data_IF_603326431795
#
_entry.id   IF_603326431795
#
_cell.length_a   1.000
_cell.length_b   1.000
_cell.length_c   1.000
_cell.angle_alpha   90.00
_cell.angle_beta   90.00
_cell.angle_gamma   90.00
#
_symmetry.space_group_name_H-M   'P 1'
#
loop_
_entity.id
_entity.type
_entity.pdbx_description
1 polymer ?
#
# COMPACT_ATOMS: atom_id res chain seq x y z
N UNK A 1 11.45 13.99 -15.21
CA UNK A 1 11.05 13.35 -14.00
C UNK A 1 10.07 12.98 -13.39
N UNK A 2 10.48 11.90 -12.76
CA UNK A 2 9.22 10.87 -12.45
C UNK A 2 8.12 11.92 -11.34
N UNK A 3 6.72 11.80 -11.14
CA UNK A 3 6.38 11.88 -10.03
C UNK A 3 5.61 11.03 -9.32
N UNK A 4 5.65 10.97 -8.37
CA UNK A 4 4.67 9.92 -7.76
C UNK A 4 3.47 10.28 -6.82
N UNK A 5 2.22 9.48 -6.94
CA UNK A 5 1.50 9.61 -6.53
C UNK A 5 1.31 8.96 -5.16
N UNK A 6 0.79 9.85 -4.01
CA UNK A 6 0.65 8.89 -2.53
C UNK A 6 -0.95 8.66 -1.84
N UNK A 7 -0.71 7.67 -1.51
CA UNK A 7 -2.58 7.37 -1.52
C UNK A 7 -2.48 6.80 -0.12
N UNK A 8 -2.49 7.84 0.84
CA UNK A 8 -3.08 7.46 2.67
C UNK A 8 -3.89 6.69 2.74
N UNK A 9 -3.75 5.41 3.41
CA UNK A 9 -5.02 4.12 3.95
C UNK A 9 -4.99 4.79 4.98
N UNK A 10 -6.08 5.26 5.57
CA UNK A 10 -6.04 5.26 7.18
C UNK A 10 -7.63 4.98 7.71
N UNK A 11 -7.31 4.38 8.86
CA UNK A 11 -8.38 3.14 9.61
C UNK A 11 -8.20 2.11 9.17
N UNK A 12 -9.51 1.72 8.56
CA UNK A 12 -9.30 0.33 8.30
C UNK A 12 -9.78 -0.14 7.23
N UNK A 13 -8.37 -1.32 6.98
CA UNK A 13 -8.30 -1.94 5.60
C UNK A 13 -8.78 -3.20 5.91
N UNK A 14 -10.49 -3.18 5.17
CA UNK A 14 -11.05 -4.39 5.82
C UNK A 14 -12.70 -4.35 4.67
N UNK A 15 -13.10 -5.44 4.77
CA UNK A 15 -13.44 -5.46 3.93
C UNK A 15 -15.32 -3.99 3.46
N UNK A 16 -15.64 -3.32 4.64
CA UNK A 16 -15.92 -2.16 4.02
C UNK A 16 -15.46 -1.26 3.52
N UNK A 17 -13.99 -0.92 3.54
CA UNK A 17 -13.48 0.05 2.90
C UNK A 17 -12.64 -0.42 1.77
N UNK A 18 -12.45 -1.71 1.24
CA UNK A 18 -11.31 -2.39 0.33
C UNK A 18 -12.09 -1.82 -0.86
N UNK A 19 -12.72 -1.83 -1.07
CA UNK A 19 -13.41 -1.45 -2.76
C UNK A 19 -12.85 -0.14 -3.15
N UNK A 20 -13.22 1.08 -1.77
CA UNK A 20 -12.54 2.27 -1.63
C UNK A 20 -11.22 2.49 -1.92
N UNK A 21 -10.65 1.83 -1.41
CA UNK A 21 -8.99 1.93 -0.98
C UNK A 21 -8.70 1.61 -3.06
N UNK A 22 -9.24 0.06 -3.63
CA UNK A 22 -9.00 -0.32 -4.85
C UNK A 22 -9.48 1.26 -5.89
N UNK A 23 -10.63 2.04 -5.75
CA UNK A 23 -10.76 2.92 -6.73
C UNK A 23 -9.68 4.25 -6.72
N UNK A 24 -9.38 4.50 -5.37
CA UNK A 24 -8.58 5.45 -5.21
C UNK A 24 -6.73 5.04 -5.78
N UNK A 25 -6.55 3.95 -5.54
CA UNK A 25 -5.20 4.04 -6.09
C UNK A 25 -5.28 3.59 -7.56
N UNK A 26 -6.46 3.12 -7.82
CA UNK A 26 -6.10 2.76 -9.46
C UNK A 26 -6.68 4.50 -9.91
N UNK A 27 -7.24 5.10 -9.10
CA UNK A 27 -7.28 7.13 -9.96
C UNK A 27 -5.57 7.68 -9.61
N UNK A 28 -5.20 7.45 -8.34
CA UNK A 28 -3.60 7.43 -8.66
C UNK A 28 -2.70 6.94 -9.55
N UNK A 29 -3.14 6.03 -9.80
CA UNK A 29 -2.67 4.93 -10.92
C UNK A 29 -2.65 5.59 -12.60
N UNK A 30 -3.84 6.39 -13.10
CA UNK A 30 -4.04 6.53 -13.79
C UNK A 30 -3.33 7.94 -14.26
N UNK A 31 -2.89 8.36 -13.39
CA UNK A 31 -1.69 9.85 -13.68
C UNK A 31 -0.17 9.50 -13.33
N UNK A 32 -0.08 8.66 -12.77
CA UNK A 32 1.42 8.87 -12.00
C UNK A 32 1.98 7.45 -12.77
N UNK A 33 3.23 7.22 -13.11
CA UNK A 33 4.16 6.16 -13.39
C UNK A 33 4.29 5.01 -12.10
N UNK A 34 4.42 6.01 -10.54
CA UNK A 34 4.71 5.32 -9.48
C UNK A 34 3.65 5.72 -8.37
N UNK A 35 3.24 4.56 -7.38
CA UNK A 35 2.23 4.95 -6.61
C UNK A 35 2.70 4.46 -5.27
N UNK A 36 2.55 5.12 -4.41
CA UNK A 36 3.30 4.92 -3.09
C UNK A 36 1.61 5.11 -2.17
N UNK A 37 1.52 3.54 -1.67
CA UNK A 37 0.92 3.31 -0.52
C UNK A 37 1.08 3.36 0.50
N UNK A 38 0.60 4.54 1.49
CA UNK A 38 0.80 4.57 3.21
C UNK A 38 0.11 3.75 4.28
N UNK A 39 0.98 3.24 4.64
CA UNK A 39 -0.31 2.10 5.60
C UNK A 39 -0.44 2.90 6.99
N UNK A 40 0.90 4.04 6.97
CA UNK A 40 0.86 4.52 8.45
C UNK A 40 -0.03 4.65 9.73
N UNK A 41 -1.31 5.05 8.80
CA UNK A 41 -2.81 5.75 9.13
C UNK A 41 -3.43 4.11 9.70
N UNK A 42 -3.38 3.29 8.89
CA UNK A 42 -4.07 1.88 8.84
C UNK A 42 -3.79 0.84 10.56
N UNK A 43 -5.07 1.54 11.36
CA UNK A 43 -5.42 0.67 12.63
C UNK A 43 -6.25 -0.46 12.57
N UNK A 44 -6.35 -1.05 11.55
CA UNK A 44 -7.70 -2.32 11.73
C UNK A 44 -6.93 -2.91 9.96
N UNK A 45 -6.90 -4.42 10.20
CA UNK A 45 -6.79 -5.34 9.24
C UNK A 45 -7.81 -6.19 9.48
N UNK A 46 -8.51 -7.16 8.50
CA UNK A 46 -9.27 -8.23 8.20
C UNK A 46 -8.63 -8.53 6.61
N UNK A 47 -8.80 -10.11 6.47
CA UNK A 47 -8.69 -11.17 5.25
C UNK A 47 -9.21 -10.52 4.03
N UNK A 48 -10.42 -9.79 4.07
CA UNK A 48 -10.80 -9.12 3.28
C UNK A 48 -9.97 -7.83 2.51
N UNK A 49 -9.65 -6.82 3.54
CA UNK A 49 -8.47 -6.23 3.12
C UNK A 49 -6.77 -6.42 2.90
N UNK A 50 -6.46 -7.28 3.75
CA UNK A 50 -5.48 -8.29 2.92
C UNK A 50 -5.59 -8.83 1.66
N UNK A 51 -6.53 -9.49 1.24
CA UNK A 51 -7.10 -9.92 -0.08
C UNK A 51 -6.86 -8.67 -0.99
N UNK A 52 -7.30 -7.44 -0.72
CA UNK A 52 -7.69 -6.32 -1.40
C UNK A 52 -6.27 -5.44 -1.92
N UNK A 53 -5.10 -5.59 -0.93
CA UNK A 53 -3.72 -4.94 -0.46
C UNK A 53 -3.11 -5.73 -1.52
N UNK A 54 -3.27 -6.87 -1.48
CA UNK A 54 -2.51 -7.32 -2.43
C UNK A 54 -2.74 -7.45 -3.96
N UNK A 55 -4.48 -7.66 -3.90
CA UNK A 55 -5.24 -7.19 -5.59
C UNK A 55 -4.91 -6.09 -6.31
N UNK A 56 -4.50 -4.92 -5.60
CA UNK A 56 -4.00 -3.62 -5.68
C UNK A 56 -2.54 -3.37 -6.13
N UNK A 57 -1.73 -4.47 -5.45
CA UNK A 57 -0.42 -4.64 -5.35
C UNK A 57 -0.22 -5.60 -6.97
N UNK A 58 -1.10 -6.21 -6.98
CA UNK A 58 -1.10 -7.32 -8.99
C UNK A 58 -1.37 -6.72 -9.53
N UNK A 59 -2.25 -5.16 -9.30
CA UNK A 59 -2.57 -4.74 -10.44
C UNK A 59 -1.92 -3.74 -10.71
N UNK A 60 -1.01 -2.80 -9.72
CA UNK A 60 0.02 -2.20 -10.15
C UNK A 60 1.12 -2.70 -10.93
N UNK A 61 1.26 -3.94 -10.33
CA UNK A 61 2.53 -4.12 -11.25
C UNK A 61 1.55 -5.23 -12.68
N UNK A 62 0.72 -5.76 -13.30
CA UNK A 62 0.52 -5.85 -14.31
C UNK A 62 0.34 -4.81 -15.09
N UNK A 63 0.04 -3.26 -14.30
CA UNK A 63 0.13 -2.14 -15.26
C UNK A 63 1.47 -1.95 -15.81
N UNK A 64 2.53 -2.26 -15.20
CA UNK A 64 3.79 -2.02 -15.40
C UNK A 64 4.14 -0.53 -14.88
N UNK A 65 3.64 -0.49 -13.43
CA UNK A 65 3.28 0.60 -12.73
C UNK A 65 4.38 0.53 -11.63
N UNK A 66 5.30 1.63 -10.97
CA UNK A 66 6.13 1.20 -9.86
C UNK A 66 5.46 1.30 -8.66
N UNK A 67 5.85 0.65 -7.83
CA UNK A 67 5.10 0.98 -6.62
C UNK A 67 5.65 1.16 -5.12
N UNK A 68 5.24 1.50 -4.23
CA UNK A 68 6.28 1.65 -2.82
C UNK A 68 5.12 1.46 -1.38
N UNK A 69 5.51 0.45 -0.21
CA UNK A 69 4.41 0.55 0.30
C UNK A 69 5.37 1.07 2.11
N UNK A 70 4.51 1.82 2.45
CA UNK A 70 4.85 2.42 3.62
C UNK A 70 4.38 1.81 5.03
N UNK A 71 5.07 1.28 5.74
CA UNK A 71 4.39 0.73 7.12
C UNK A 71 6.00 0.82 7.94
N UNK A 72 6.18 1.75 9.04
CA UNK A 72 7.34 2.87 9.59
C UNK A 72 7.44 0.59 10.69
N UNK A 73 8.65 0.58 10.92
CA UNK A 73 8.79 -0.38 11.83
C UNK A 73 8.15 -0.71 13.00
N UNK A 74 8.00 0.72 13.75
CA UNK A 74 7.19 0.49 14.92
C UNK A 74 5.99 0.80 15.04
N UNK A 75 5.05 1.26 13.72
CA UNK A 75 3.77 1.62 13.89
C UNK A 75 3.27 0.46 13.77
N UNK A 76 1.46 0.79 13.72
CA UNK A 76 0.58 -0.31 14.18
C UNK A 76 0.34 -1.25 12.46
N UNK A 77 0.43 -0.47 11.74
CA UNK A 77 -0.13 -1.21 10.44
C UNK A 77 1.76 -2.35 10.23
N UNK A 78 2.77 -2.30 10.04
CA UNK A 78 4.20 -2.87 10.63
C UNK A 78 3.27 -4.40 11.13
N UNK A 79 3.15 -3.94 12.44
CA UNK A 79 2.98 -4.84 13.62
C UNK A 79 1.22 -5.60 13.22
N UNK A 80 0.43 -5.22 12.64
CA UNK A 80 -0.49 -6.28 12.28
C UNK A 80 -0.30 -7.11 10.97
N UNK A 81 0.84 -6.74 10.39
CA UNK A 81 1.13 -7.34 8.94
C UNK A 81 2.03 -8.50 9.59
N UNK A 82 3.18 -8.56 10.60
CA UNK A 82 3.91 -9.02 11.19
C UNK A 82 2.77 -10.02 12.18
N UNK A 83 1.81 -9.84 12.63
CA UNK A 83 1.02 -10.78 13.50
C UNK A 83 0.28 -12.09 12.33
N UNK A 84 -0.21 -11.43 11.14
CA UNK A 84 -0.61 -12.44 9.93
C UNK A 84 0.91 -12.78 8.81
N UNK A 85 1.98 -12.60 9.27
CA UNK A 85 3.19 -13.05 9.08
C UNK A 85 3.24 -12.17 7.32
N UNK A 86 2.83 -11.52 7.05
CA UNK A 86 2.94 -10.55 5.94
C UNK A 86 3.86 -10.21 5.29
N UNK A 87 4.77 -9.38 6.35
CA UNK A 87 5.62 -8.65 6.19
C UNK A 87 6.96 -9.21 5.41
N UNK A 88 7.21 -10.67 4.85
CA UNK A 88 7.96 -10.61 3.84
C UNK A 88 7.14 -11.16 2.78
N UNK A 89 5.88 -11.12 2.74
CA UNK A 89 5.79 -10.73 1.16
C UNK A 89 5.62 -9.86 0.54
N UNK A 90 5.63 -8.30 1.19
CA UNK A 90 5.63 -7.58 0.36
C UNK A 90 7.13 -6.24 1.13
N UNK A 91 7.71 -5.29 0.42
CA UNK A 91 8.74 -4.94 0.80
C UNK A 91 8.43 -3.71 1.37
N UNK A 92 8.54 -3.33 2.33
CA UNK A 92 7.80 -2.40 3.59
C UNK A 92 8.81 -1.37 3.43
N UNK A 93 8.45 -0.31 3.17
CA UNK A 93 9.90 1.17 3.81
C UNK A 93 9.10 1.82 4.78
N UNK A 94 10.41 2.33 5.16
CA UNK A 94 10.02 3.21 6.55
C UNK A 94 9.26 4.66 6.28
N UNK A 95 9.73 5.31 4.98
CA UNK A 95 9.26 6.29 4.45
C UNK A 95 8.55 6.62 3.11
N UNK A 96 7.75 7.86 2.81
CA UNK A 96 7.66 7.58 1.55
C UNK A 96 8.88 8.03 1.13
N UNK A 97 9.70 8.89 0.90
CA UNK A 97 10.96 9.00 0.34
C UNK A 97 11.29 8.09 -0.32
N UNK A 98 11.63 6.87 0.89
CA UNK A 98 12.84 5.51 0.43
C UNK A 98 11.24 4.95 -0.08
N UNK A 99 9.89 4.87 -0.01
CA UNK A 99 9.78 3.91 -1.21
C UNK A 99 9.33 4.25 -2.37
N UNK A 100 9.70 5.81 -2.78
CA UNK A 100 9.57 6.69 -4.00
C UNK A 100 11.13 5.99 -4.24
N UNK A 101 12.21 6.32 -3.96
CA UNK A 101 13.76 5.51 -4.51
C UNK A 101 13.52 3.68 -4.61
N UNK A 102 12.99 3.64 -3.61
CA UNK A 102 12.94 1.67 -3.84
C UNK A 102 11.50 0.99 -4.45
N UNK A 103 10.50 2.17 -5.36
CA UNK A 103 10.25 1.89 -5.98
C UNK A 103 10.28 0.71 -6.93
N UNK A 104 9.42 -0.58 -7.27
CA UNK A 104 10.16 -1.56 -8.43
C UNK A 104 9.28 -1.23 -9.65
#
# INVERSE_FOLDING_TARGET
MTQAAVVDLVGGLDLGSVARWEAEVGKAASTSGTVVLDLTGVDFLDSAGVHGLFRILAALDGQGKRFGVVAPRHGRARRLLEILDLQSLVRLCESRDEAIDDAA
#
